data_IF_138997433072
#
_entry.id   IF_138997433072
#
_cell.length_a   1.000
_cell.length_b   1.000
_cell.length_c   1.000
_cell.angle_alpha   90.00
_cell.angle_beta   90.00
_cell.angle_gamma   90.00
#
_symmetry.space_group_name_H-M   'P 1'
#
loop_
_entity.id
_entity.type
_entity.pdbx_description
1 polymer ?
#
# COMPACT_ATOMS: atom_id res chain seq x y z
N UNK A 1 -6.44 -21.52 23.41
CA UNK A 1 -5.13 -22.32 23.46
C UNK A 1 -4.42 -20.87 23.18
N UNK A 2 -3.25 -20.54 23.91
CA UNK A 2 -2.70 -19.65 24.20
C UNK A 2 -1.05 -20.18 23.35
N UNK A 3 -0.74 -19.01 22.61
CA UNK A 3 0.85 -19.35 21.52
C UNK A 3 1.41 -19.76 22.15
N UNK A 4 2.50 -20.87 21.84
CA UNK A 4 4.10 -21.11 22.35
C UNK A 4 5.04 -20.08 23.21
N UNK A 5 6.05 -20.68 23.98
CA UNK A 5 6.45 -18.62 24.55
C UNK A 5 7.45 -18.87 23.66
N UNK A 6 7.82 -19.32 22.66
CA UNK A 6 9.03 -19.57 22.35
C UNK A 6 9.42 -18.69 20.36
N UNK A 7 8.30 -18.47 20.21
CA UNK A 7 8.08 -17.52 18.71
C UNK A 7 8.39 -15.69 19.06
N UNK A 8 9.48 -15.20 18.94
CA UNK A 8 9.46 -13.55 19.30
C UNK A 8 9.06 -13.74 18.11
N UNK A 9 8.42 -13.22 17.70
CA UNK A 9 7.48 -12.34 16.65
C UNK A 9 8.87 -11.25 16.72
N UNK A 10 9.42 -10.96 15.58
CA UNK A 10 10.12 -9.67 15.09
C UNK A 10 9.21 -8.30 15.53
N UNK A 11 10.36 -7.78 16.66
CA UNK A 11 9.80 -6.30 17.16
C UNK A 11 9.65 -5.63 15.80
N UNK A 12 8.21 -4.87 15.23
CA UNK A 12 7.98 -4.57 14.93
C UNK A 12 8.07 -3.10 15.36
N UNK A 13 9.33 -2.54 14.52
CA UNK A 13 10.27 -1.03 14.19
C UNK A 13 9.02 -0.27 14.48
N UNK A 14 8.53 0.07 15.48
CA UNK A 14 7.70 1.10 16.22
C UNK A 14 6.31 0.51 15.58
N UNK A 15 5.21 0.73 16.66
CA UNK A 15 3.81 1.05 16.35
C UNK A 15 3.50 2.08 15.49
N UNK A 16 4.30 2.79 14.45
CA UNK A 16 4.11 4.24 13.59
C UNK A 16 3.29 3.60 12.62
N UNK A 17 2.36 4.58 11.94
CA UNK A 17 1.47 3.88 11.09
C UNK A 17 2.05 4.70 9.60
N UNK A 18 1.24 4.07 8.77
CA UNK A 18 1.64 4.87 6.99
C UNK A 18 1.16 6.21 7.13
N UNK A 19 1.12 6.71 5.96
CA UNK A 19 0.53 7.52 5.79
C UNK A 19 -0.94 7.59 4.77
N UNK A 20 -2.03 7.36 4.97
CA UNK A 20 -3.17 7.46 4.70
C UNK A 20 -3.24 8.17 3.32
N UNK A 21 -2.86 9.55 3.34
CA UNK A 21 -2.19 10.61 2.25
C UNK A 21 -1.58 10.21 1.24
N UNK A 22 -0.52 9.59 1.65
CA UNK A 22 -0.05 9.75 0.77
C UNK A 22 -0.23 8.24 -0.41
N UNK A 23 -0.80 7.21 0.78
CA UNK A 23 -1.57 5.88 -0.07
C UNK A 23 -2.30 6.10 -0.58
N UNK A 24 -3.15 6.92 -0.56
CA UNK A 24 -4.77 7.42 -1.65
C UNK A 24 -4.44 7.95 -2.88
N UNK A 25 -2.99 9.03 -2.94
CA UNK A 25 -2.69 9.80 -3.93
C UNK A 25 -1.77 8.97 -5.02
N UNK A 26 -0.71 8.59 -3.57
CA UNK A 26 0.38 7.76 -5.04
C UNK A 26 0.34 5.99 -4.98
N UNK A 27 -0.31 5.25 -4.21
CA UNK A 27 0.00 3.77 -3.35
C UNK A 27 -1.31 3.40 -4.92
N UNK A 28 -2.47 3.82 -4.14
CA UNK A 28 -3.96 3.07 -4.33
C UNK A 28 -3.88 3.36 -5.89
N UNK A 29 -3.36 4.63 -7.06
CA UNK A 29 -3.75 4.33 -8.21
C UNK A 29 -2.72 2.99 -9.35
N UNK A 30 -2.00 2.57 -8.63
CA UNK A 30 -1.30 1.28 -8.98
C UNK A 30 -1.84 0.39 -8.59
N UNK A 31 -3.18 0.14 -8.04
CA UNK A 31 -3.52 -1.27 -7.82
C UNK A 31 -4.55 -1.25 -8.47
N UNK A 32 -5.02 0.44 -9.21
CA UNK A 32 -6.08 0.35 -10.48
C UNK A 32 -5.37 0.73 -12.14
N UNK A 33 -4.37 0.57 -11.80
CA UNK A 33 -3.58 0.31 -13.54
C UNK A 33 -3.71 -0.66 -13.55
N UNK A 34 -3.87 -0.89 -15.31
CA UNK A 34 -3.50 -1.88 -16.36
C UNK A 34 -2.09 -2.12 -16.14
N UNK A 35 -1.68 -3.13 -15.41
CA UNK A 35 0.14 -3.32 -15.51
C UNK A 35 -0.05 -4.41 -16.52
N UNK A 36 1.49 -4.56 -17.02
CA UNK A 36 1.81 -5.67 -18.15
C UNK A 36 2.30 -6.81 -16.27
N UNK A 37 2.51 -7.84 -16.86
CA UNK A 37 2.09 -8.79 -15.41
C UNK A 37 2.76 -10.38 -16.44
N UNK A 38 4.37 -10.88 -15.91
CA UNK A 38 4.11 -11.82 -16.31
C UNK A 38 4.27 -13.39 -15.46
N UNK A 39 3.58 -14.41 -16.27
CA UNK A 39 3.43 -15.81 -15.58
C UNK A 39 4.36 -16.59 -15.99
N UNK A 40 4.66 -17.28 -15.96
CA UNK A 40 5.69 -18.14 -16.53
C UNK A 40 6.32 -18.41 -18.36
N UNK A 41 6.26 -17.00 -18.33
CA UNK A 41 7.36 -16.20 -19.12
C UNK A 41 6.04 -15.77 -20.35
N UNK A 42 4.77 -16.07 -20.10
CA UNK A 42 3.38 -15.05 -20.74
C UNK A 42 3.45 -13.75 -20.35
N UNK A 43 3.01 -12.71 -21.52
CA UNK A 43 3.26 -11.58 -20.87
C UNK A 43 1.82 -11.53 -20.62
N UNK A 44 0.55 -10.61 -20.05
CA UNK A 44 -0.48 -10.28 -20.42
C UNK A 44 -0.17 -9.18 -19.17
N UNK A 45 -1.68 -8.29 -19.65
CA UNK A 45 -2.43 -7.14 -18.63
C UNK A 45 -3.40 -7.32 -18.21
N UNK A 46 -2.98 -6.94 -16.86
CA UNK A 46 -4.17 -6.92 -15.59
C UNK A 46 -3.88 -5.82 -14.33
N UNK A 47 -4.77 -5.84 -13.84
CA UNK A 47 -4.90 -4.88 -12.52
C UNK A 47 -4.83 -5.98 -11.11
N UNK A 48 -4.58 -4.67 -10.34
CA UNK A 48 -4.49 -5.76 -8.74
C UNK A 48 -6.13 -5.71 -8.33
N UNK A 49 -6.79 -4.64 -8.73
CA UNK A 49 -7.64 -4.51 -8.01
C UNK A 49 -9.72 -4.89 -8.62
N UNK A 50 -9.57 -4.47 -9.85
CA UNK A 50 -11.17 -4.61 -10.47
C UNK A 50 -11.11 -5.37 -11.67
N UNK A 51 -12.06 -6.37 -11.34
CA UNK A 51 -11.90 -7.91 -11.89
C UNK A 51 -10.79 -8.28 -11.85
N UNK A 52 -9.70 -7.63 -11.04
CA UNK A 52 -8.13 -8.33 -11.15
C UNK A 52 -8.01 -9.73 -9.94
N UNK A 53 -6.81 -9.94 -9.35
CA UNK A 53 -6.33 -11.15 -8.65
C UNK A 53 -6.96 -10.48 -7.17
N UNK A 54 -6.64 -9.28 -6.60
CA UNK A 54 -7.06 -8.83 -5.58
C UNK A 54 -8.76 -8.33 -5.61
N UNK A 55 -9.65 -8.02 -6.31
CA UNK A 55 -11.11 -7.84 -6.06
C UNK A 55 -11.52 -8.10 -4.55
N UNK A 56 -12.35 -7.05 -3.86
CA UNK A 56 -12.55 -7.17 -2.53
C UNK A 56 -14.16 -8.21 -2.38
N UNK A 57 -14.70 -8.63 -3.87
CA UNK A 57 -16.10 -9.16 -4.21
C UNK A 57 -15.39 -10.82 -4.15
N UNK A 58 -14.52 -10.75 -5.53
CA UNK A 58 -14.71 -11.72 -6.32
C UNK A 58 -13.20 -12.43 -6.57
N UNK A 59 -11.91 -11.92 -5.48
CA UNK A 59 -10.60 -11.86 -5.97
C UNK A 59 -10.32 -13.17 -5.42
N UNK A 60 -9.46 -13.99 -6.08
CA UNK A 60 -8.80 -15.03 -5.32
C UNK A 60 -7.35 -14.83 -5.13
N UNK A 61 -6.61 -13.56 -4.83
CA UNK A 61 -5.54 -13.17 -4.97
C UNK A 61 -5.19 -13.04 -3.03
N UNK A 62 -6.03 -13.74 -2.27
CA UNK A 62 -5.96 -14.43 -1.04
C UNK A 62 -6.03 -12.90 0.14
N UNK A 63 -5.38 -12.39 0.94
CA UNK A 63 -5.81 -11.14 1.93
C UNK A 63 -5.50 -10.59 2.03
N UNK A 64 -5.25 -9.62 0.56
CA UNK A 64 -4.60 -8.38 -0.04
C UNK A 64 -5.83 -8.21 -0.65
N UNK A 65 -7.19 -7.12 -0.62
CA UNK A 65 -8.15 -6.99 -1.07
C UNK A 65 -7.95 -5.38 -1.07
N UNK A 66 -9.31 -4.79 -2.45
CA UNK A 66 -8.92 -3.88 -3.07
C UNK A 66 -10.40 -3.68 -3.42
N UNK A 67 -10.72 -2.94 -2.99
CA UNK A 67 -12.09 -1.88 -3.54
C UNK A 67 -11.80 -1.19 -4.44
N UNK A 68 -12.05 -1.81 -6.04
CA UNK A 68 -11.85 -0.74 -7.26
C UNK A 68 -12.29 0.42 -7.07
N UNK A 69 -13.77 0.78 -6.87
CA UNK A 69 -14.62 1.59 -7.15
C UNK A 69 -14.58 2.68 -5.55
N UNK A 70 -13.08 2.77 -5.06
CA UNK A 70 -13.18 3.40 -4.37
C UNK A 70 -12.88 4.32 -4.85
N UNK A 71 -13.86 5.69 -3.92
CA UNK A 71 -13.26 7.02 -4.36
C UNK A 71 -12.42 7.66 -3.34
N UNK A 72 -11.52 8.92 -3.83
CA UNK A 72 -10.64 9.67 -3.00
C UNK A 72 -11.72 10.43 -2.04
N UNK A 73 -10.73 10.18 -0.51
CA UNK A 73 -11.03 11.49 0.47
C UNK A 73 -10.54 12.37 0.14
N UNK A 74 -10.96 13.86 0.20
CA UNK A 74 -9.99 15.00 0.90
C UNK A 74 -9.78 15.24 2.10
N UNK A 75 -8.51 14.77 2.22
CA UNK A 75 -7.63 14.67 3.59
C UNK A 75 -7.29 16.22 4.17
N UNK A 76 -7.88 17.18 3.51
CA UNK A 76 -7.67 18.56 3.77
C UNK A 76 -9.10 19.29 4.43
N UNK A 77 -9.79 19.09 3.83
CA UNK A 77 -11.57 19.12 4.15
C UNK A 77 -11.58 18.69 5.84
N UNK A 78 -11.54 19.93 6.79
CA UNK A 78 -12.37 19.42 7.94
C UNK A 78 -12.83 18.91 8.51
N UNK A 79 -14.54 18.87 7.24
CA UNK A 79 -15.07 17.87 7.65
C UNK A 79 -15.09 16.59 7.55
N UNK A 80 -14.19 15.56 7.08
CA UNK A 80 -13.40 14.58 7.13
C UNK A 80 -12.48 14.43 8.10
N UNK A 81 -13.40 14.17 9.09
CA UNK A 81 -12.81 13.58 10.50
C UNK A 81 -11.99 12.29 10.02
N UNK A 82 -10.91 11.82 11.13
CA UNK A 82 -10.11 10.95 10.77
C UNK A 82 -11.58 9.33 11.42
N UNK A 83 -12.82 9.62 11.98
CA UNK A 83 -13.45 8.67 11.81
C UNK A 83 -14.13 8.62 10.94
N UNK A 84 -14.56 9.42 10.04
CA UNK A 84 -14.92 9.39 9.17
C UNK A 84 -14.67 8.88 7.99
N UNK A 85 -13.19 9.39 7.53
CA UNK A 85 -12.29 8.37 6.86
C UNK A 85 -12.38 7.22 7.24
N UNK A 86 -12.48 6.89 8.19
CA UNK A 86 -12.26 5.22 8.19
C UNK A 86 -13.39 4.36 8.17
N UNK A 87 -14.63 5.01 7.95
CA UNK A 87 -15.95 4.47 7.21
C UNK A 87 -15.19 3.96 5.93
N UNK A 88 -14.70 4.92 5.10
CA UNK A 88 -14.89 5.26 3.40
C UNK A 88 -14.05 3.70 2.70
N UNK A 89 -14.49 3.81 1.71
CA UNK A 89 -13.55 2.80 0.67
C UNK A 89 -12.23 2.65 0.84
N UNK A 90 -11.97 4.03 0.36
CA UNK A 90 -10.65 4.14 0.33
C UNK A 90 -9.67 3.48 1.26
N UNK A 91 -10.54 4.09 2.75
CA UNK A 91 -9.84 3.61 3.76
C UNK A 91 -9.59 1.86 4.06
N UNK A 92 -10.47 1.23 3.52
CA UNK A 92 -10.61 -0.25 3.29
C UNK A 92 -9.47 -0.71 2.41
N UNK A 93 -8.85 0.25 1.35
CA UNK A 93 -8.01 -0.46 0.52
C UNK A 93 -6.82 -0.06 1.19
N UNK A 94 -6.55 1.34 2.48
CA UNK A 94 -5.28 1.78 2.82
C UNK A 94 -5.12 0.26 4.02
N UNK A 95 -5.93 -0.15 4.95
CA UNK A 95 -5.91 -0.87 5.78
C UNK A 95 -5.32 -2.27 5.12
N UNK A 96 -6.02 -2.76 4.37
CA UNK A 96 -5.46 -3.98 3.26
C UNK A 96 -4.27 -3.68 3.07
N UNK A 97 -3.39 -2.78 2.46
CA UNK A 97 -2.46 -2.63 1.79
C UNK A 97 -1.19 -2.53 3.27
N UNK A 98 -1.48 -1.93 3.89
CA UNK A 98 -0.67 -1.77 5.30
C UNK A 98 -0.94 -3.10 6.10
N UNK A 99 -1.43 -3.77 5.96
CA UNK A 99 -1.50 -5.36 7.02
C UNK A 99 -0.28 -6.06 5.98
N UNK A 100 -0.09 -5.72 4.77
CA UNK A 100 0.79 -6.68 4.05
C UNK A 100 2.51 -5.65 4.03
N UNK A 101 2.28 -4.79 4.59
CA UNK A 101 3.52 -3.64 5.08
C UNK A 101 4.02 -4.34 6.95
N UNK A 102 5.52 -4.22 6.21
CA UNK A 102 6.26 -3.78 7.98
C UNK A 102 7.01 -2.14 7.90
N UNK A 103 6.14 -1.67 8.35
CA UNK A 103 6.19 -0.24 8.73
C UNK A 103 7.94 0.05 8.40
N UNK A 104 8.37 1.10 7.63
CA UNK A 104 10.14 1.03 8.18
C UNK A 104 11.15 -0.21 7.01
N UNK A 105 10.29 -1.39 6.66
CA UNK A 105 10.89 -2.47 6.47
C UNK A 105 10.20 -2.94 4.94
N UNK A 106 10.70 -2.44 3.82
CA UNK A 106 9.83 -2.58 2.91
C UNK A 106 10.92 -4.03 1.97
N UNK A 107 12.06 -4.64 2.73
CA UNK A 107 12.45 -5.35 2.37
C UNK A 107 11.89 -6.64 2.85
N UNK A 108 11.17 -6.72 4.08
CA UNK A 108 10.37 -7.60 4.55
C UNK A 108 8.69 -7.37 3.98
N UNK A 109 8.46 -6.30 3.54
CA UNK A 109 7.17 -6.27 3.35
C UNK A 109 6.42 -7.30 2.22
N UNK A 110 5.48 -7.84 2.06
CA UNK A 110 4.60 -8.71 1.27
C UNK A 110 4.33 -7.90 -0.06
N UNK A 111 3.69 -6.56 0.32
CA UNK A 111 3.21 -5.71 -0.68
C UNK A 111 4.34 -5.48 -1.71
N UNK A 112 5.37 -5.27 -1.45
CA UNK A 112 6.20 -4.96 -2.53
C UNK A 112 7.15 -6.53 -3.01
N UNK A 113 7.26 -7.17 -2.15
CA UNK A 113 7.94 -8.43 -2.34
C UNK A 113 7.59 -9.65 -3.61
N UNK A 114 6.12 -9.44 -3.10
CA UNK A 114 5.49 -10.48 -4.21
C UNK A 114 5.21 -10.10 -5.48
N UNK A 115 4.50 -8.95 -5.83
CA UNK A 115 4.85 -8.37 -7.04
C UNK A 115 6.67 -8.25 -7.61
N UNK A 116 7.26 -8.46 -7.16
CA UNK A 116 8.92 -8.48 -7.64
C UNK A 116 8.97 -9.70 -7.12
N UNK A 117 8.35 -10.73 -7.01
CA UNK A 117 9.14 -12.32 -6.99
C UNK A 117 10.60 -12.69 -6.15
N UNK A 118 10.16 -11.63 -5.06
CA UNK A 118 11.39 -11.41 -4.13
C UNK A 118 11.35 -12.41 -3.11
N UNK A 119 11.88 -13.28 -2.63
CA UNK A 119 12.13 -14.42 -2.04
C UNK A 119 10.99 -15.47 -1.41
N UNK A 120 9.75 -14.60 -2.46
CA UNK A 120 7.88 -15.06 -2.23
C UNK A 120 7.55 -15.37 -3.75
N UNK A 121 6.43 -16.14 -3.91
CA UNK A 121 6.19 -16.35 -4.68
C UNK A 121 4.62 -15.24 -5.07
N UNK A 122 4.60 -15.07 -6.07
CA UNK A 122 3.33 -14.46 -6.30
C UNK A 122 2.38 -14.65 -7.39
N UNK A 123 0.93 -15.03 -6.95
CA UNK A 123 0.09 -16.17 -7.72
C UNK A 123 -0.15 -15.05 -9.07
N UNK A 124 0.25 -13.76 -9.35
CA UNK A 124 -0.11 -12.68 -10.41
C UNK A 124 1.36 -13.22 -11.10
N UNK A 125 2.32 -13.74 -10.77
CA UNK A 125 3.60 -13.21 -11.47
C UNK A 125 4.33 -12.40 -11.68
N UNK A 126 5.48 -11.89 -11.92
CA UNK A 126 6.46 -11.16 -11.98
C UNK A 126 5.17 -9.33 -12.45
N UNK A 127 5.08 -8.98 -11.45
CA UNK A 127 4.73 -7.68 -12.12
C UNK A 127 5.09 -6.27 -11.80
N UNK A 128 6.54 -6.19 -11.20
CA UNK A 128 7.90 -5.20 -11.17
C UNK A 128 8.83 -5.81 -11.47
N UNK A 129 9.71 -5.15 -12.99
CA UNK A 129 10.64 -5.86 -13.21
C UNK A 129 11.74 -5.75 -12.02
N UNK A 130 12.04 -5.02 -11.60
CA UNK A 130 13.05 -4.83 -10.00
C UNK A 130 12.63 -3.61 -9.52
N UNK A 131 13.75 -2.94 -8.17
CA UNK A 131 13.28 -1.83 -7.38
C UNK A 131 13.33 -0.09 -7.83
N UNK A 132 13.59 -0.38 -9.41
CA UNK A 132 13.89 0.68 -9.93
C UNK A 132 12.24 1.09 -10.45
N UNK A 133 11.67 -0.05 -10.63
CA UNK A 133 10.41 0.10 -11.08
C UNK A 133 9.41 1.54 -11.06
N UNK A 134 9.38 2.28 -11.65
CA UNK A 134 8.12 3.85 -10.63
C UNK A 134 7.51 3.46 -9.64
N UNK A 135 6.71 2.31 -9.75
CA UNK A 135 5.57 1.98 -8.78
C UNK A 135 6.42 1.18 -7.36
N UNK A 136 7.16 0.27 -7.74
CA UNK A 136 7.71 -0.44 -7.03
C UNK A 136 8.52 0.76 -5.50
N UNK A 137 8.92 1.60 -6.82
CA UNK A 137 9.59 2.96 -5.94
C UNK A 137 8.67 3.37 -5.17
N UNK A 138 7.79 3.96 -5.55
CA UNK A 138 6.24 4.52 -4.47
C UNK A 138 6.23 3.64 -3.53
N UNK A 139 5.76 2.51 -3.50
CA UNK A 139 5.26 1.48 -2.67
C UNK A 139 6.52 1.73 -1.84
N UNK A 140 8.00 1.36 -2.01
CA UNK A 140 9.07 1.27 -1.03
C UNK A 140 9.25 2.68 -0.29
N UNK A 141 8.68 4.01 -0.84
CA UNK A 141 9.35 4.95 -0.26
C UNK A 141 8.10 5.40 0.47
N UNK A 142 6.76 5.07 0.45
CA UNK A 142 5.57 4.85 1.39
C UNK A 142 6.36 4.17 2.96
N UNK A 143 6.60 2.72 2.46
CA UNK A 143 7.06 2.21 3.36
C UNK A 143 8.22 2.00 4.33
N UNK A 144 9.28 3.23 3.74
CA UNK A 144 9.94 3.65 4.48
C UNK A 144 10.17 5.27 5.10
N UNK A 145 8.95 5.73 4.86
CA UNK A 145 8.63 6.74 5.26
C UNK A 145 7.42 6.89 5.94
N UNK A 146 6.97 5.93 7.37
CA UNK A 146 5.86 5.91 8.38
C UNK A 146 5.85 7.30 8.76
N UNK A 147 4.75 7.43 9.18
CA UNK A 147 4.06 8.73 10.13
C UNK A 147 5.17 8.80 11.56
N UNK A 148 5.24 10.19 11.79
CA UNK A 148 6.02 10.58 12.77
C UNK A 148 5.33 9.58 14.23
N UNK A 149 6.28 9.43 15.12
CA UNK A 149 5.59 8.63 16.35
C UNK A 149 5.20 9.45 17.10
N UNK A 150 3.49 8.74 18.04
CA UNK A 150 2.76 9.03 18.25
C UNK A 150 1.47 9.67 17.44
N UNK A 151 1.84 10.11 16.38
CA UNK A 151 0.73 10.73 15.20
C UNK A 151 -0.11 9.18 14.87
N UNK A 152 -0.88 9.55 14.32
CA UNK A 152 -1.68 8.57 12.97
C UNK A 152 -1.66 8.72 12.00
N UNK A 153 -2.66 7.68 11.01
CA UNK A 153 -2.06 7.76 9.42
C UNK A 153 -3.20 8.99 9.17
N UNK A 154 -3.48 9.96 9.40
CA UNK A 154 -3.83 11.05 8.82
C UNK A 154 -3.40 12.40 9.23
N UNK A 155 -2.09 12.64 9.76
CA UNK A 155 -1.31 13.38 10.37
C UNK A 155 -0.89 14.34 9.26
N UNK A 156 -0.73 15.18 9.04
CA UNK A 156 -0.39 16.54 8.23
C UNK A 156 1.32 16.53 8.01
N UNK A 157 1.58 16.34 8.96
CA UNK A 157 3.24 16.20 9.21
C UNK A 157 3.44 15.14 7.39
N UNK A 158 2.69 13.93 6.94
CA UNK A 158 3.23 13.28 5.88
C UNK A 158 2.91 13.84 4.61
N UNK A 159 2.49 15.26 4.67
CA UNK A 159 2.27 16.26 3.55
C UNK A 159 3.78 16.63 3.27
N UNK A 160 4.75 16.09 3.63
CA UNK A 160 6.38 16.44 3.14
C UNK A 160 6.63 15.45 2.32
N UNK A 161 5.81 14.09 2.78
CA UNK A 161 6.25 13.03 1.41
C UNK A 161 5.53 13.33 -0.47
N UNK A 162 5.14 14.78 -0.50
CA UNK A 162 5.07 15.36 -1.82
C UNK A 162 5.58 16.66 -1.96
N UNK A 163 5.80 16.91 -3.52
CA UNK A 163 6.49 18.29 -3.47
C UNK A 163 6.04 18.56 -4.39
N UNK A 164 5.06 19.64 -3.93
CA UNK A 164 4.94 20.88 -2.49
C UNK A 164 4.22 19.89 -1.80
N UNK A 165 4.40 20.43 -0.38
CA UNK A 165 4.47 19.64 0.60
C UNK A 165 2.61 19.62 0.46
N UNK A 166 1.57 19.12 -0.30
CA UNK A 166 0.33 19.56 -0.68
C UNK A 166 -0.32 17.92 -1.50
N UNK A 167 -1.01 17.30 -0.02
CA UNK A 167 -1.90 15.45 -0.47
C UNK A 167 -2.14 15.82 -2.15
N UNK A 168 -2.72 17.07 -2.58
CA UNK A 168 -4.19 16.97 -3.44
C UNK A 168 -3.15 17.69 -4.27
N UNK A 169 -2.16 18.57 -4.83
CA UNK A 169 -1.97 18.75 -5.71
C UNK A 169 -0.30 18.73 -5.66
N UNK A 170 0.42 18.59 -5.07
CA UNK A 170 1.53 18.08 -4.72
C UNK A 170 2.74 16.69 -5.63
N UNK A 171 3.33 16.65 -6.17
CA UNK A 171 4.04 15.30 -6.80
C UNK A 171 4.66 14.27 -5.76
N UNK A 172 4.54 12.79 -6.24
CA UNK A 172 4.93 11.98 -5.23
C UNK A 172 5.92 11.84 -4.91
N UNK A 173 6.41 11.82 -3.89
CA UNK A 173 8.07 12.01 -3.59
C UNK A 173 8.60 10.27 -4.04
N UNK A 174 9.75 9.45 -4.46
CA UNK A 174 10.15 8.63 -4.60
C UNK A 174 11.51 8.39 -3.48
N UNK A 175 11.91 8.99 -3.22
CA UNK A 175 13.40 9.33 -2.38
C UNK A 175 13.48 10.31 -1.27
#
# INVERSE_FOLDING_TARGET
>A
MGNPSSVNNPVVASGQKLSFAYFQRCINPIFLAQLQISINGVVSTNTCASSGCHDNTNGTGGAFRVVGAAQPVDVTNPANTPEAIRTSDMFKNFFSAQAETVSGGPAQSRLLNKPLVRGVLHGGGLIFANDQDPNARLISFWINNPVPQGQDEFSTASFGLFTPNDPNTGACNTQ
#
